data_IF_658340602654
#
_entry.id   IF_658340602654
#
_cell.length_a   1.000
_cell.length_b   1.000
_cell.length_c   1.000
_cell.angle_alpha   90.00
_cell.angle_beta   90.00
_cell.angle_gamma   90.00
#
_symmetry.space_group_name_H-M   'P 1'
#
loop_
_entity.id
_entity.type
_entity.pdbx_description
1 polymer ?
#
# COMPACT_ATOMS: atom_id res chain seq x y z
N UNK A 1 -9.73 -28.69 -25.47
CA UNK A 1 -10.90 -27.26 -26.21
C UNK A 1 -11.15 -27.01 -24.29
N UNK A 2 -10.60 -25.89 -23.86
CA UNK A 2 -11.07 -25.27 -22.63
C UNK A 2 -10.28 -23.91 -22.53
N UNK A 3 -9.90 -23.21 -23.50
CA UNK A 3 -9.40 -21.80 -23.60
C UNK A 3 -10.48 -20.92 -23.70
N UNK A 4 -11.06 -21.55 -24.60
CA UNK A 4 -12.56 -20.61 -25.42
C UNK A 4 -13.17 -20.20 -24.79
N UNK A 5 -13.54 -20.71 -23.56
CA UNK A 5 -14.53 -20.29 -22.66
C UNK A 5 -14.05 -19.57 -21.23
N UNK A 6 -13.34 -18.93 -20.87
CA UNK A 6 -12.49 -18.19 -20.15
C UNK A 6 -12.39 -16.54 -20.31
N UNK A 7 -11.98 -16.20 -21.56
CA UNK A 7 -12.03 -15.28 -22.56
C UNK A 7 -13.58 -14.34 -22.43
N UNK A 8 -14.42 -15.06 -22.86
CA UNK A 8 -15.85 -14.87 -23.38
C UNK A 8 -16.53 -14.56 -22.01
N UNK A 9 -16.02 -15.23 -20.76
CA UNK A 9 -16.49 -14.55 -19.57
C UNK A 9 -16.14 -13.46 -18.84
N UNK A 10 -14.54 -13.09 -19.19
CA UNK A 10 -13.87 -12.03 -18.46
C UNK A 10 -14.64 -10.64 -19.42
N UNK A 11 -14.40 -11.17 -21.02
CA UNK A 11 -15.33 -10.10 -21.65
C UNK A 11 -17.06 -9.59 -21.56
N UNK A 12 -17.21 -10.57 -21.13
CA UNK A 12 -18.76 -9.98 -20.50
C UNK A 12 -18.83 -9.38 -19.25
N UNK A 13 -18.15 -9.80 -18.53
CA UNK A 13 -17.40 -9.09 -16.88
C UNK A 13 -17.91 -7.88 -17.52
N UNK A 14 -16.30 -7.80 -18.14
CA UNK A 14 -15.67 -6.31 -18.22
C UNK A 14 -16.68 -5.32 -18.56
N UNK A 15 -17.63 -5.76 -19.71
CA UNK A 15 -18.79 -5.06 -20.67
C UNK A 15 -20.30 -4.58 -19.75
N UNK A 16 -20.32 -5.40 -18.70
CA UNK A 16 -20.88 -5.52 -17.81
C UNK A 16 -21.08 -4.48 -16.59
N UNK A 17 -19.66 -4.30 -16.43
CA UNK A 17 -19.72 -3.47 -15.42
C UNK A 17 -19.19 -2.31 -16.19
N UNK A 18 -18.99 -1.95 -17.22
CA UNK A 18 -18.66 -0.72 -17.82
C UNK A 18 -20.59 -0.29 -18.44
N UNK A 19 -21.40 -0.95 -18.50
CA UNK A 19 -22.47 -0.49 -19.28
C UNK A 19 -23.51 -0.35 -17.82
N UNK A 20 -23.66 -0.73 -16.57
CA UNK A 20 -23.82 -0.81 -15.08
C UNK A 20 -23.32 0.82 -14.96
N UNK A 21 -21.86 1.02 -15.39
CA UNK A 21 -21.38 2.80 -14.59
C UNK A 21 -22.30 3.92 -15.58
N UNK A 22 -21.81 3.26 -16.72
CA UNK A 22 -23.25 4.36 -17.85
C UNK A 22 -24.46 4.09 -17.65
N UNK A 23 -25.03 3.34 -17.03
CA UNK A 23 -26.36 3.67 -16.86
C UNK A 23 -26.83 4.11 -15.04
N UNK A 24 -25.45 4.13 -14.49
CA UNK A 24 -25.83 5.01 -13.20
C UNK A 24 -25.25 6.18 -13.43
N UNK A 25 -24.84 6.28 -14.56
CA UNK A 25 -24.34 8.12 -15.14
C UNK A 25 -25.20 9.36 -15.65
N UNK A 26 -26.59 8.15 -15.62
CA UNK A 26 -27.58 8.99 -16.96
C UNK A 26 -28.21 9.95 -15.80
N UNK A 27 -28.46 10.90 -16.39
CA UNK A 27 -28.94 12.55 -16.12
C UNK A 27 -30.41 11.96 -15.04
N UNK A 28 -31.64 11.08 -15.36
CA UNK A 28 -32.06 10.66 -14.86
C UNK A 28 -31.77 9.37 -13.16
N UNK A 29 -30.93 8.93 -13.32
CA UNK A 29 -30.21 8.00 -12.37
C UNK A 29 -29.62 8.91 -11.15
N UNK A 30 -29.04 10.07 -11.72
CA UNK A 30 -27.95 10.92 -10.86
C UNK A 30 -28.90 12.11 -10.34
N UNK A 31 -30.74 12.38 -10.65
CA UNK A 31 -31.51 13.02 -10.13
C UNK A 31 -32.19 12.31 -9.19
N UNK A 32 -31.91 10.86 -9.44
CA UNK A 32 -32.72 9.86 -8.36
C UNK A 32 -31.54 9.62 -6.94
N UNK A 33 -30.71 9.74 -7.12
CA UNK A 33 -29.34 9.38 -6.44
C UNK A 33 -29.37 10.90 -5.20
N UNK A 34 -29.31 11.94 -5.89
CA UNK A 34 -29.47 12.88 -5.19
C UNK A 34 -30.67 13.46 -4.38
N UNK A 35 -31.65 12.96 -5.09
CA UNK A 35 -32.81 12.94 -4.38
C UNK A 35 -33.40 11.96 -3.26
N UNK A 36 -32.19 10.87 -3.37
CA UNK A 36 -32.52 9.97 -2.11
C UNK A 36 -31.52 10.09 -0.83
N UNK A 37 -30.32 11.00 -1.72
CA UNK A 37 -28.91 11.26 -0.20
C UNK A 37 -29.87 12.40 0.38
N UNK A 38 -30.51 13.56 -0.73
CA UNK A 38 -31.08 14.68 0.29
C UNK A 38 -31.89 14.33 1.14
N UNK A 39 -33.13 13.42 0.56
CA UNK A 39 -34.25 12.57 1.53
C UNK A 39 -33.25 12.07 2.90
N UNK A 40 -32.37 11.95 2.87
CA UNK A 40 -31.56 10.86 3.94
C UNK A 40 -30.87 11.89 5.02
N UNK A 41 -30.60 12.70 4.07
CA UNK A 41 -29.31 13.68 4.81
C UNK A 41 -30.23 15.20 5.03
N UNK A 42 -30.79 15.36 6.30
CA UNK A 42 -31.59 16.02 5.67
C UNK A 42 -31.53 17.17 6.79
N UNK A 43 -31.55 18.71 5.49
CA UNK A 43 -30.81 20.00 6.24
C UNK A 43 -31.91 20.89 7.01
N UNK A 44 -31.75 20.69 8.42
CA UNK A 44 -32.98 21.24 9.37
C UNK A 44 -31.85 22.52 10.29
N UNK A 45 -31.72 23.31 9.80
CA UNK A 45 -31.10 24.12 10.23
C UNK A 45 -32.10 25.31 11.44
N UNK A 46 -33.49 25.41 11.37
CA UNK A 46 -34.17 25.50 12.69
C UNK A 46 -34.04 24.50 14.41
N UNK A 47 -34.23 23.47 13.85
CA UNK A 47 -34.56 22.94 14.73
C UNK A 47 -33.13 22.29 15.03
N UNK A 48 -32.46 21.85 14.51
CA UNK A 48 -31.05 20.77 15.01
C UNK A 48 -29.83 21.47 13.33
N UNK A 49 -29.24 22.45 14.05
CA UNK A 49 -28.15 23.45 13.13
C UNK A 49 -26.59 21.83 13.22
N UNK A 50 -26.06 21.57 14.28
CA UNK A 50 -25.39 20.63 14.13
C UNK A 50 -25.42 19.46 13.23
N UNK A 51 -26.64 18.82 13.47
CA UNK A 51 -26.93 17.59 12.32
C UNK A 51 -27.20 18.28 11.46
N UNK A 52 -27.70 19.23 10.79
CA UNK A 52 -28.16 20.14 9.25
C UNK A 52 -26.11 20.24 8.92
N UNK A 53 -25.46 20.87 9.39
CA UNK A 53 -23.65 21.00 9.12
C UNK A 53 -23.72 19.70 8.47
N UNK A 54 -23.34 18.95 9.80
CA UNK A 54 -22.88 17.86 9.41
C UNK A 54 -23.26 17.09 8.03
N UNK A 55 -24.61 17.26 8.29
CA UNK A 55 -25.38 16.09 6.95
C UNK A 55 -24.79 17.32 5.12
N UNK A 56 -24.69 18.18 5.22
CA UNK A 56 -24.08 19.38 4.74
C UNK A 56 -22.96 19.03 4.00
N UNK A 57 -22.14 18.46 5.21
CA UNK A 57 -20.53 17.71 4.52
C UNK A 57 -21.10 16.62 3.64
N UNK A 58 -21.27 15.64 4.12
CA UNK A 58 -21.75 14.47 4.04
C UNK A 58 -22.41 14.41 2.71
N UNK A 59 -22.96 15.29 2.79
CA UNK A 59 -23.97 15.24 1.05
C UNK A 59 -22.82 16.27 0.12
N UNK A 60 -21.85 16.89 -0.09
CA UNK A 60 -21.40 17.81 -0.75
C UNK A 60 -20.15 16.52 -0.66
N UNK A 61 -19.63 15.68 -0.31
CA UNK A 61 -19.23 14.96 -0.16
C UNK A 61 -19.83 13.58 -1.57
N UNK A 62 -20.43 12.99 -0.91
CA UNK A 62 -21.33 12.47 -1.52
C UNK A 62 -21.54 12.76 -3.10
N UNK A 63 -21.78 14.54 -3.36
CA UNK A 63 -22.04 14.49 -4.87
C UNK A 63 -20.39 14.65 -5.52
N UNK A 64 -19.88 14.91 -4.62
CA UNK A 64 -18.43 14.60 -5.04
C UNK A 64 -18.13 13.51 -5.92
N UNK A 65 -17.81 12.47 -5.05
CA UNK A 65 -18.27 10.93 -5.62
C UNK A 65 -18.82 10.92 -7.07
N UNK A 66 -20.20 10.68 -6.32
CA UNK A 66 -20.76 10.97 -7.86
C UNK A 66 -20.05 11.12 -9.10
N UNK A 67 -19.64 12.74 -8.59
CA UNK A 67 -19.12 13.39 -10.02
C UNK A 67 -17.79 12.37 -10.69
N UNK A 68 -17.15 12.38 -9.96
CA UNK A 68 -16.01 11.56 -10.12
C UNK A 68 -16.11 10.31 -10.52
N UNK A 69 -16.87 9.36 -9.89
CA UNK A 69 -17.11 7.80 -10.14
C UNK A 69 -18.23 7.79 -11.71
N UNK A 70 -18.47 9.05 -12.43
CA UNK A 70 -19.26 9.45 -13.52
C UNK A 70 -18.23 10.14 -14.80
N UNK A 71 -17.03 10.25 -14.25
CA UNK A 71 -15.90 10.68 -15.21
C UNK A 71 -15.73 12.22 -15.42
N UNK A 72 -15.73 12.90 -14.12
CA UNK A 72 -15.47 14.35 -14.35
C UNK A 72 -14.15 14.01 -13.98
N UNK A 73 -13.75 15.06 -14.06
CA UNK A 73 -11.80 15.27 -14.37
C UNK A 73 -11.85 16.64 -13.02
N UNK A 74 -11.81 16.85 -12.13
CA UNK A 74 -11.50 17.86 -11.75
C UNK A 74 -9.98 18.92 -12.29
N UNK A 75 -10.36 20.19 -12.51
CA UNK A 75 -9.25 21.20 -12.71
C UNK A 75 -8.27 21.11 -11.49
N UNK A 76 -7.00 21.76 -12.07
CA UNK A 76 -6.09 22.02 -11.04
C UNK A 76 -6.50 22.75 -9.98
N UNK A 77 -7.11 24.13 -9.78
CA UNK A 77 -7.75 24.92 -9.00
C UNK A 77 -8.61 24.05 -7.70
N UNK A 78 -9.50 22.91 -8.73
CA UNK A 78 -10.67 22.01 -7.89
C UNK A 78 -9.36 21.10 -6.76
N UNK A 79 -8.01 20.79 -7.47
CA UNK A 79 -8.00 20.03 -6.84
C UNK A 79 -7.19 20.49 -5.82
N UNK A 80 -6.57 21.34 -5.94
CA UNK A 80 -5.83 22.48 -5.11
C UNK A 80 -6.52 22.95 -3.50
N UNK A 81 -7.75 23.21 -3.86
CA UNK A 81 -8.61 23.78 -2.85
C UNK A 81 -8.92 22.20 -2.57
N UNK A 82 -9.27 21.45 -3.25
CA UNK A 82 -9.53 19.89 -1.90
C UNK A 82 -8.25 19.56 -0.93
N UNK A 83 -7.36 19.64 -1.66
CA UNK A 83 -5.93 19.52 -0.80
C UNK A 83 -5.70 20.58 0.45
N UNK A 84 -6.07 21.82 -0.12
CA UNK A 84 -6.14 22.76 0.83
C UNK A 84 -7.08 22.89 2.41
N UNK A 85 -8.03 22.04 1.47
CA UNK A 85 -9.50 21.37 2.36
C UNK A 85 -8.78 19.89 3.77
N UNK A 86 -8.34 19.40 3.07
CA UNK A 86 -7.30 18.56 3.18
C UNK A 86 -7.21 18.68 4.80
N UNK A 87 -5.79 19.73 4.27
CA UNK A 87 -4.68 20.14 5.08
C UNK A 87 -5.30 20.80 6.18
N UNK A 88 -5.78 21.48 5.82
CA UNK A 88 -6.63 21.99 6.82
C UNK A 88 -7.39 21.65 8.14
N UNK A 89 -7.39 20.46 8.22
CA UNK A 89 -7.96 19.01 9.49
C UNK A 89 -6.84 18.38 9.73
N UNK A 90 -6.00 17.88 8.79
CA UNK A 90 -5.41 16.93 9.05
C UNK A 90 -3.60 16.98 8.42
N UNK A 91 -2.88 16.81 9.37
CA UNK A 91 -1.38 17.18 9.05
C UNK A 91 -0.91 16.33 8.36
N UNK A 92 0.07 16.62 7.36
CA UNK A 92 1.06 16.00 6.28
C UNK A 92 1.39 14.54 6.91
N UNK A 93 1.95 14.86 7.88
CA UNK A 93 2.40 14.00 8.69
C UNK A 93 1.31 12.78 9.03
N UNK A 94 0.38 12.95 9.46
CA UNK A 94 -0.97 12.17 9.65
C UNK A 94 -1.45 11.26 7.97
N UNK A 95 -1.25 12.07 7.30
CA UNK A 95 -1.71 11.92 5.64
C UNK A 95 -0.38 10.73 5.14
N UNK A 96 0.84 11.01 5.30
CA UNK A 96 2.17 10.30 5.42
C UNK A 96 2.11 8.81 5.78
N UNK A 97 1.66 8.87 7.31
CA UNK A 97 1.49 7.77 8.00
C UNK A 97 -0.06 6.98 7.78
N UNK A 98 -1.18 8.03 7.00
CA UNK A 98 -2.16 6.65 6.78
C UNK A 98 -1.97 5.92 5.35
N UNK A 99 -0.27 6.46 4.58
CA UNK A 99 -0.14 5.57 3.69
C UNK A 99 1.02 4.58 3.70
N UNK A 100 1.38 4.76 5.29
CA UNK A 100 2.77 4.04 5.84
C UNK A 100 2.06 2.51 5.98
N UNK A 101 3.23 1.25 5.29
CA UNK A 101 2.39 0.05 5.57
C UNK A 101 2.24 -0.91 6.92
N UNK A 102 2.85 0.26 8.08
CA UNK A 102 2.47 -0.06 9.32
C UNK A 102 3.48 -1.12 9.73
N UNK A 103 3.00 -1.85 10.84
CA UNK A 103 4.07 -3.01 11.85
C UNK A 103 3.51 -4.01 12.24
N UNK A 104 2.10 -4.28 11.39
CA UNK A 104 1.44 -5.71 11.61
C UNK A 104 1.52 -6.35 9.99
N UNK A 105 2.52 -7.64 10.51
CA UNK A 105 3.46 -8.21 9.47
C UNK A 105 2.17 -9.19 9.09
N UNK A 106 1.04 -9.76 9.94
CA UNK A 106 -0.15 -10.87 9.28
C UNK A 106 -0.69 -9.62 7.98
N UNK A 107 -1.48 -8.70 8.19
CA UNK A 107 -1.77 -7.71 7.42
C UNK A 107 -1.23 -7.14 6.89
N UNK A 108 -0.16 -7.23 6.51
CA UNK A 108 1.16 -6.76 5.43
C UNK A 108 1.11 -7.98 4.52
N UNK A 109 1.26 -8.95 5.02
CA UNK A 109 1.19 -10.54 4.14
C UNK A 109 0.14 -10.24 3.61
N UNK A 110 -1.23 -10.35 3.79
CA UNK A 110 -2.76 -10.42 3.07
C UNK A 110 -2.45 -9.05 2.19
N UNK A 111 -2.05 -7.91 2.66
CA UNK A 111 -1.89 -6.79 1.34
C UNK A 111 -0.98 -7.43 0.41
N UNK A 112 -0.14 -8.14 0.65
CA UNK A 112 1.39 -8.65 -0.58
C UNK A 112 0.59 -9.26 -0.93
N UNK A 113 -0.16 -9.89 -0.89
CA UNK A 113 -0.54 -11.21 -2.01
C UNK A 113 -1.02 -10.86 -2.93
N UNK A 114 -1.75 -9.37 -3.20
CA UNK A 114 -2.30 -8.41 -4.00
C UNK A 114 -1.45 -7.88 -5.04
N UNK A 115 -0.15 -7.76 -4.42
CA UNK A 115 0.77 -6.36 -4.26
C UNK A 115 2.25 -7.16 -5.41
N UNK A 116 2.38 -6.86 -6.45
CA UNK A 116 3.57 -7.15 -7.38
C UNK A 116 4.91 -6.47 -7.37
N UNK A 117 6.28 -6.89 -6.91
CA UNK A 117 7.16 -6.09 -6.33
C UNK A 117 7.75 -5.90 -7.63
N UNK A 118 8.27 -4.82 -7.89
CA UNK A 118 9.40 -4.67 -8.98
C UNK A 118 10.94 -4.69 -8.45
N UNK A 119 11.88 -6.02 -8.39
CA UNK A 119 12.93 -5.71 -7.58
C UNK A 119 13.96 -4.85 -8.38
N UNK A 120 13.65 -3.87 -9.81
CA UNK A 120 14.52 -2.75 -9.84
C UNK A 120 13.97 -1.83 -9.06
N UNK A 121 12.66 -1.68 -8.87
CA UNK A 121 12.43 -0.58 -8.27
C UNK A 121 12.68 -0.87 -6.96
N UNK A 122 13.06 -1.73 -5.88
CA UNK A 122 13.68 -2.44 -4.85
C UNK A 122 15.29 -2.36 -4.82
N UNK A 123 15.95 -2.16 -6.15
CA UNK A 123 16.79 -1.91 -6.06
C UNK A 123 17.21 -0.05 -5.50
N UNK A 124 16.69 0.65 -6.37
CA UNK A 124 16.52 2.28 -6.09
C UNK A 124 16.50 2.16 -4.64
N UNK A 125 15.25 1.77 -4.14
CA UNK A 125 15.03 2.13 -2.92
C UNK A 125 16.15 1.31 -1.89
N UNK A 126 16.43 0.62 -2.15
CA UNK A 126 17.49 -0.07 -1.31
C UNK A 126 18.97 0.40 -1.17
N UNK A 127 19.01 1.28 -2.68
CA UNK A 127 20.19 2.17 -2.77
C UNK A 127 20.34 3.24 -2.18
N UNK A 128 18.93 3.80 -1.68
CA UNK A 128 18.77 5.47 -1.99
C UNK A 128 18.67 6.68 -3.24
N UNK A 129 18.59 5.40 -4.30
CA UNK A 129 18.26 6.08 -5.34
C UNK A 129 16.55 6.78 -5.50
N UNK A 130 15.80 6.20 -4.73
CA UNK A 130 14.39 6.11 -4.79
C UNK A 130 13.74 6.50 -3.99
N UNK A 131 13.17 7.63 -3.06
CA UNK A 131 12.64 8.40 -1.81
C UNK A 131 11.63 7.25 -1.68
N UNK A 132 11.79 7.15 -0.35
CA UNK A 132 10.25 6.55 0.63
C UNK A 132 9.24 7.35 0.66
N UNK A 133 8.23 7.01 1.37
CA UNK A 133 6.91 7.19 1.36
C UNK A 133 7.13 8.60 1.90
N UNK A 134 7.55 9.35 2.56
CA UNK A 134 8.15 10.79 2.92
C UNK A 134 9.15 11.46 2.45
N UNK A 135 9.51 11.04 0.82
CA UNK A 135 10.73 11.55 0.56
C UNK A 135 12.43 11.38 1.15
N UNK A 136 12.66 10.62 2.27
CA UNK A 136 13.43 10.25 2.87
C UNK A 136 14.12 9.11 1.61
N UNK A 137 15.72 9.30 1.58
CA UNK A 137 16.00 7.80 0.86
C UNK A 137 16.44 7.17 1.78
N UNK A 138 16.34 5.61 1.46
CA UNK A 138 17.00 4.43 2.73
C UNK A 138 18.37 4.36 2.51
N UNK A 139 18.66 4.12 3.21
CA UNK A 139 20.12 3.09 4.14
C UNK A 139 20.50 2.18 3.88
N UNK A 140 20.02 1.26 3.30
CA UNK A 140 19.64 -0.11 3.83
C UNK A 140 21.00 -0.90 3.20
N UNK A 141 21.93 -0.19 1.87
CA UNK A 141 23.07 -0.53 1.72
C UNK A 141 24.42 -0.32 2.47
N UNK A 142 23.94 1.07 2.69
CA UNK A 142 24.86 1.32 3.92
C UNK A 142 25.29 0.38 5.26
N UNK A 143 24.60 -0.15 5.62
CA UNK A 143 24.89 -2.00 6.56
C UNK A 143 24.69 -2.67 6.06
N UNK A 144 24.20 -3.31 4.78
CA UNK A 144 24.08 -4.44 4.26
C UNK A 144 25.09 -4.98 3.24
N UNK A 145 26.01 -4.32 3.10
CA UNK A 145 27.84 -4.21 2.44
C UNK A 145 28.67 -4.42 3.20
N UNK A 146 28.77 -4.71 4.49
CA UNK A 146 29.83 -4.48 5.10
C UNK A 146 29.39 -5.76 6.33
N UNK A 147 29.55 -6.82 5.73
CA UNK A 147 29.54 -7.96 6.63
C UNK A 147 29.87 -7.85 8.84
N UNK A 148 30.56 -6.84 9.30
CA UNK A 148 30.97 -6.51 10.24
C UNK A 148 30.04 -5.87 10.55
N UNK A 149 28.91 -5.38 9.84
CA UNK A 149 27.87 -4.57 10.60
C UNK A 149 26.48 -5.28 10.58
N UNK A 150 26.12 -6.01 9.44
CA UNK A 150 25.16 -6.46 9.15
C UNK A 150 25.25 -7.72 8.55
N UNK A 151 24.39 -8.99 7.82
CA UNK A 151 24.33 -9.94 6.57
C UNK A 151 24.28 -9.03 5.51
N UNK A 152 25.32 -9.59 4.85
CA UNK A 152 25.52 -9.04 3.39
C UNK A 152 24.22 -9.36 2.91
N UNK A 153 23.65 -8.44 1.85
CA UNK A 153 22.66 -8.08 0.83
C UNK A 153 22.73 -9.42 -0.19
N UNK A 154 24.50 -10.00 -0.60
CA UNK A 154 24.47 -10.91 -1.80
C UNK A 154 24.35 -12.06 -0.79
N UNK A 155 23.10 -13.36 -1.43
CA UNK A 155 22.55 -14.41 -0.96
C UNK A 155 22.20 -14.05 0.25
N UNK A 156 21.56 -13.39 0.47
CA UNK A 156 20.36 -13.23 1.51
C UNK A 156 18.73 -14.20 1.19
N UNK A 157 18.52 -14.45 -0.18
CA UNK A 157 17.41 -15.39 -0.02
C UNK A 157 18.09 -16.91 0.41
N UNK A 158 19.59 -16.93 -0.73
CA UNK A 158 19.97 -18.87 0.53
C UNK A 158 20.23 -18.41 1.75
N UNK A 159 20.77 -17.64 2.59
CA UNK A 159 20.87 -17.69 3.71
C UNK A 159 19.29 -18.16 4.47
N UNK A 160 18.44 -17.24 3.98
CA UNK A 160 16.90 -17.42 4.52
C UNK A 160 16.50 -19.32 4.16
N UNK A 161 16.72 -19.51 2.82
CA UNK A 161 15.80 -20.80 2.88
C UNK A 161 16.55 -21.64 3.76
N UNK A 162 18.39 -21.98 3.33
CA UNK A 162 19.18 -22.97 3.91
C UNK A 162 19.33 -22.92 5.46
N UNK A 163 19.32 -21.08 6.44
CA UNK A 163 19.83 -21.26 7.03
C UNK A 163 19.08 -20.96 8.38
N UNK A 164 17.88 -19.92 7.83
CA UNK A 164 16.79 -19.34 8.67
C UNK A 164 15.79 -20.17 8.78
N UNK A 165 15.03 -20.85 7.68
CA UNK A 165 13.61 -21.36 7.50
C UNK A 165 14.02 -22.80 8.15
N UNK A 166 15.40 -23.15 8.15
CA UNK A 166 15.61 -24.27 8.78
C UNK A 166 15.80 -24.54 10.40
N UNK A 167 15.68 -23.13 11.18
CA UNK A 167 15.31 -23.23 12.30
C UNK A 167 13.75 -23.79 12.97
N UNK A 168 13.90 -24.41 13.86
CA UNK A 168 12.54 -24.69 14.15
C UNK A 168 11.52 -23.70 14.97
N UNK A 169 11.66 -22.20 15.31
CA UNK A 169 11.23 -21.15 15.46
C UNK A 169 10.99 -20.95 14.22
N UNK A 170 11.04 -21.32 12.64
CA UNK A 170 10.61 -20.33 11.64
C UNK A 170 10.11 -21.77 11.16
N UNK A 171 9.95 -23.12 11.61
CA UNK A 171 9.26 -24.33 10.52
C UNK A 171 7.80 -23.47 9.82
N UNK A 172 7.13 -22.89 10.58
CA UNK A 172 5.87 -22.44 9.40
C UNK A 172 6.09 -21.30 8.82
N UNK A 173 7.33 -20.59 8.80
CA UNK A 173 7.63 -19.05 8.39
C UNK A 173 8.01 -19.34 6.61
N UNK A 174 7.34 -18.74 5.77
CA UNK A 174 7.57 -18.22 4.63
C UNK A 174 8.85 -17.18 4.43
N UNK A 175 9.47 -17.50 3.43
CA UNK A 175 10.36 -16.47 3.26
C UNK A 175 10.26 -15.14 2.70
N UNK A 176 9.04 -14.76 2.44
CA UNK A 176 8.39 -13.37 2.43
C UNK A 176 8.16 -13.08 3.83
N UNK A 177 7.97 -13.74 5.10
CA UNK A 177 7.61 -13.47 5.95
C UNK A 177 8.52 -13.05 6.38
N UNK A 178 9.29 -14.12 6.35
CA UNK A 178 10.92 -13.93 7.41
C UNK A 178 10.94 -12.40 7.28
N UNK A 179 11.18 -12.14 5.70
CA UNK A 179 12.37 -11.00 4.96
C UNK A 179 10.63 -9.25 5.62
N UNK A 180 9.51 -9.80 5.31
CA UNK A 180 8.74 -8.43 6.01
C UNK A 180 9.12 -8.58 7.06
N UNK A 181 9.04 -9.07 7.99
CA UNK A 181 9.02 -9.22 9.29
C UNK A 181 10.41 -8.82 9.99
N UNK A 182 11.66 -9.27 9.29
CA UNK A 182 12.81 -8.75 9.27
C UNK A 182 13.17 -7.27 9.04
N UNK A 183 12.34 -6.59 7.73
CA UNK A 183 12.12 -5.18 7.65
C UNK A 183 11.41 -4.25 8.52
N UNK A 184 10.26 -5.06 8.93
CA UNK A 184 9.52 -3.92 9.55
C UNK A 184 9.44 -4.42 11.41
N UNK A 185 9.89 -4.94 11.43
CA UNK A 185 10.48 -5.39 12.93
C UNK A 185 11.65 -6.07 13.23
N UNK A 186 12.64 -5.27 12.93
CA UNK A 186 13.86 -5.62 12.67
C UNK A 186 14.74 -6.51 14.61
N UNK A 187 14.00 -5.95 15.34
CA UNK A 187 14.32 -6.54 16.61
C UNK A 187 13.58 -8.15 17.27
N UNK A 188 12.75 -8.46 16.14
CA UNK A 188 11.82 -9.71 16.29
C UNK A 188 12.84 -11.07 16.34
N UNK A 189 13.78 -10.49 15.46
CA UNK A 189 14.75 -11.48 15.42
C UNK A 189 16.06 -10.99 15.42
N UNK A 190 17.03 -11.46 16.18
CA UNK A 190 18.44 -11.19 15.69
C UNK A 190 19.22 -11.63 14.97
N UNK A 191 19.93 -11.96 13.88
CA UNK A 191 20.51 -12.63 13.49
C UNK A 191 22.04 -13.11 14.44
N UNK A 192 22.58 -14.26 14.74
CA UNK A 192 23.80 -14.80 15.20
C UNK A 192 24.60 -13.45 14.85
N UNK A 193 25.62 -13.70 16.13
CA UNK A 193 26.84 -12.49 15.81
C UNK A 193 26.45 -10.88 15.36
N UNK A 194 25.41 -10.52 15.15
CA UNK A 194 24.90 -9.01 15.30
C UNK A 194 24.14 -8.23 16.14
N UNK A 195 24.39 -7.17 16.20
CA UNK A 195 24.26 -6.09 17.56
C UNK A 195 22.70 -5.70 17.53
N UNK A 196 22.22 -6.42 15.98
CA UNK A 196 20.93 -5.52 16.17
C UNK A 196 20.68 -4.01 15.23
N UNK A 197 21.22 -3.52 14.61
CA UNK A 197 21.40 -1.91 14.59
C UNK A 197 20.64 -1.65 13.03
N UNK A 198 19.53 -2.54 12.99
CA UNK A 198 18.69 -2.03 11.57
C UNK A 198 17.58 -1.16 12.50
N UNK A 199 17.75 0.24 12.10
CA UNK A 199 16.39 0.77 12.34
C UNK A 199 14.97 0.42 12.41
N UNK A 200 13.53 0.26 13.74
CA UNK A 200 12.64 0.29 13.52
C UNK A 200 11.57 1.28 13.42
N UNK A 201 12.12 1.50 11.96
CA UNK A 201 10.95 2.69 11.36
C UNK A 201 10.60 2.36 10.18
N UNK A 202 11.27 1.26 9.24
CA UNK A 202 10.63 0.98 8.40
C UNK A 202 9.10 0.93 8.10
N UNK A 203 8.19 0.44 8.84
CA UNK A 203 6.92 0.04 8.60
C UNK A 203 5.95 1.93 8.92
N UNK A 204 7.11 2.79 8.90
CA UNK A 204 6.50 4.01 8.65
C UNK A 204 6.92 4.81 7.61
N UNK A 205 8.13 4.48 6.92
CA UNK A 205 8.48 4.61 5.95
C UNK A 205 8.39 4.66 4.34
N UNK A 206 7.72 3.22 4.41
CA UNK A 206 7.46 2.04 3.25
C UNK A 206 5.98 2.42 3.06
N UNK A 207 5.38 2.31 1.40
CA UNK A 207 4.21 2.28 1.50
C UNK A 207 4.26 0.30 1.31
N UNK A 208 2.95 -0.17 0.96
CA UNK A 208 3.04 -1.52 0.46
C UNK A 208 3.54 -1.80 -0.63
N UNK A 209 3.27 -1.30 -1.68
CA UNK A 209 4.19 -1.42 -2.82
C UNK A 209 6.04 -1.23 -2.54
N UNK A 210 6.50 -0.20 -1.92
CA UNK A 210 7.94 0.00 -1.72
C UNK A 210 8.26 -1.28 -1.05
N UNK A 211 8.01 -1.51 0.31
CA UNK A 211 7.49 -3.13 0.85
C UNK A 211 7.78 -4.29 -0.34
N UNK A 212 7.40 -4.73 -0.85
CA UNK A 212 6.98 -5.38 -1.93
C UNK A 212 8.38 -5.61 -2.75
N UNK A 213 8.78 -4.34 -3.37
CA UNK A 213 9.48 -3.93 -3.99
C UNK A 213 11.06 -4.22 -3.60
N UNK A 214 11.25 -3.89 -2.55
CA UNK A 214 12.47 -4.60 -1.56
C UNK A 214 12.56 -6.05 -1.41
N UNK A 215 11.19 -6.77 -1.14
CA UNK A 215 11.07 -8.03 -0.81
C UNK A 215 11.39 -8.46 -2.40
N UNK A 216 10.86 -8.18 -3.60
CA UNK A 216 11.34 -8.73 -4.76
C UNK A 216 12.70 -8.51 -4.84
N UNK A 217 13.21 -7.52 -4.67
CA UNK A 217 14.48 -7.12 -4.24
C UNK A 217 15.64 -8.19 -4.47
N UNK A 218 15.30 -8.51 -2.74
CA UNK A 218 16.14 -9.68 -1.68
C UNK A 218 16.02 -11.00 -1.99
N UNK A 219 14.75 -11.03 -2.60
CA UNK A 219 14.30 -12.12 -3.31
C UNK A 219 15.16 -13.22 -4.44
N UNK A 220 15.62 -11.69 -5.39
CA UNK A 220 16.57 -11.88 -6.35
C UNK A 220 18.15 -12.33 -5.66
N UNK A 221 18.32 -11.80 -4.87
CA UNK A 221 19.70 -12.32 -4.01
C UNK A 221 19.67 -13.40 -3.72
N UNK A 222 20.43 -14.39 -4.78
CA UNK A 222 20.74 -15.66 -4.62
C UNK A 222 22.57 -16.28 -4.51
N UNK A 223 22.63 -16.56 -3.46
CA UNK A 223 24.61 -17.42 -3.84
C UNK A 223 24.36 -18.81 -3.55
N UNK A 224 24.96 -19.96 -4.08
CA UNK A 224 24.70 -21.14 -3.56
C UNK A 224 26.23 -21.59 -2.37
N UNK A 225 25.60 -21.84 -1.39
CA UNK A 225 26.50 -21.87 -0.51
C UNK A 225 27.42 -23.31 -0.72
N UNK A 226 28.45 -23.25 -1.30
CA UNK A 226 29.37 -24.04 -1.35
C UNK A 226 29.84 -24.47 -2.82
N UNK A 227 29.85 -23.40 -3.76
CA UNK A 227 30.06 -23.19 -4.69
C UNK A 227 31.64 -23.06 -5.35
N UNK A 228 32.52 -22.92 -4.99
CA UNK A 228 34.00 -22.58 -5.15
C UNK A 228 34.61 -24.08 -4.81
#
# INVERSE_FOLDING_TARGET
MRKTILALALIVLLTASGLAQDEACRADALTRQQGAFAAYLTLDFVNDVELALANLFRLGALYQTMALDCGYEPNEVEIDRLLEQTLAFVSLDDLILAQAVGADVEAILVELDDVYGDPLNGQLLYNGLEPALGGSALGCAGCHENEAVAPLTAGTWTRVDELRLALPAFADYSHRQFLVESIIQPMAYITPDYAGMMPEIYGRQLTTQQLADLVAFLDSQDQLLGGE
#
